data_IF_432304240740
#
_entry.id   IF_432304240740
#
_cell.length_a   1.000
_cell.length_b   1.000
_cell.length_c   1.000
_cell.angle_alpha   90.00
_cell.angle_beta   90.00
_cell.angle_gamma   90.00
#
_symmetry.space_group_name_H-M   'P 1'
#
loop_
_entity.id
_entity.type
_entity.pdbx_description
1 polymer ?
#
# COMPACT_ATOMS: atom_id res chain seq x y z
N UNK A 1 11.75 -22.18 1.66
CA UNK A 1 10.04 -21.31 1.15
C UNK A 1 10.18 -21.24 -0.52
N UNK A 2 9.23 -21.74 -1.00
CA UNK A 2 9.10 -20.71 -2.41
C UNK A 2 8.07 -19.79 -2.02
N UNK A 3 8.59 -18.46 -2.96
CA UNK A 3 8.20 -17.50 -3.24
C UNK A 3 7.53 -17.16 -4.41
N UNK A 4 7.45 -18.18 -5.19
CA UNK A 4 6.85 -17.38 -6.66
C UNK A 4 5.65 -17.27 -6.14
N UNK A 5 4.87 -16.61 -6.99
CA UNK A 5 3.51 -15.59 -6.82
C UNK A 5 3.21 -14.94 -6.01
N UNK A 6 4.01 -14.32 -4.46
CA UNK A 6 4.06 -14.03 -3.41
C UNK A 6 3.68 -12.48 -3.59
N UNK A 7 2.59 -11.71 -3.36
CA UNK A 7 2.18 -10.50 -3.23
C UNK A 7 3.21 -9.72 -2.43
N UNK A 8 4.10 -8.38 -2.92
CA UNK A 8 4.84 -7.61 -1.73
C UNK A 8 4.17 -6.41 -2.31
N UNK A 9 4.12 -5.61 -1.04
CA UNK A 9 4.48 -3.82 -1.27
C UNK A 9 5.58 -3.56 -0.55
N UNK A 10 6.24 -2.19 -1.36
CA UNK A 10 7.01 -1.40 -0.96
C UNK A 10 6.62 -0.20 -0.53
N UNK A 11 7.13 0.36 0.47
CA UNK A 11 6.18 1.80 0.94
C UNK A 11 7.48 2.28 1.60
N UNK A 12 7.48 3.69 0.73
CA UNK A 12 8.88 4.42 0.91
C UNK A 12 7.91 6.06 1.30
N UNK A 13 6.81 5.67 2.21
CA UNK A 13 6.21 7.12 2.89
C UNK A 13 5.19 6.32 4.03
N UNK A 14 4.90 7.78 5.00
CA UNK A 14 4.31 7.28 6.04
C UNK A 14 2.89 6.20 5.55
N UNK A 15 2.65 5.20 6.60
CA UNK A 15 1.13 4.55 6.59
C UNK A 15 1.30 4.76 8.21
N UNK A 16 -0.45 4.10 7.95
CA UNK A 16 -1.11 4.26 9.49
C UNK A 16 -1.67 3.09 9.71
N UNK A 17 -1.98 2.23 10.75
CA UNK A 17 -3.09 1.03 11.27
C UNK A 17 -4.76 2.37 11.50
N UNK A 18 -5.49 1.73 11.08
CA UNK A 18 -6.89 1.90 11.50
C UNK A 18 -7.37 1.03 12.46
N UNK A 19 -7.62 1.13 13.76
CA UNK A 19 -8.33 -0.54 14.40
C UNK A 19 -9.66 -0.11 13.73
N UNK A 20 -10.37 0.57 12.99
CA UNK A 20 -12.04 0.53 12.64
C UNK A 20 -12.10 0.89 11.88
N UNK A 21 -12.97 1.15 10.90
CA UNK A 21 -13.82 1.82 9.88
C UNK A 21 -13.55 2.77 10.19
N UNK A 22 -12.68 3.91 9.39
CA UNK A 22 -13.03 5.67 9.45
C UNK A 22 -13.87 6.25 8.40
N UNK A 23 -14.24 7.32 8.64
CA UNK A 23 -15.13 8.49 8.04
C UNK A 23 -14.67 8.99 7.02
N UNK A 24 -13.06 9.26 6.88
CA UNK A 24 -12.38 9.99 6.31
C UNK A 24 -11.02 9.46 6.39
N UNK A 25 -9.97 9.19 5.36
CA UNK A 25 -8.83 9.77 4.88
C UNK A 25 -8.13 10.68 5.21
N UNK A 26 -6.70 10.41 5.97
CA UNK A 26 -6.18 11.69 5.61
C UNK A 26 -5.66 11.83 4.42
N UNK A 27 -5.29 13.18 3.79
CA UNK A 27 -4.99 13.85 2.66
C UNK A 27 -3.98 13.84 2.13
N UNK A 28 -2.85 14.03 3.75
CA UNK A 28 -1.31 14.08 3.10
C UNK A 28 -0.41 13.65 4.40
N UNK A 29 0.44 13.30 4.25
CA UNK A 29 1.06 12.56 5.37
C UNK A 29 1.39 13.78 6.56
N UNK A 30 1.05 15.09 6.51
CA UNK A 30 0.94 16.32 7.68
C UNK A 30 -0.25 15.85 8.60
N UNK A 31 -1.14 15.64 8.20
CA UNK A 31 -2.42 14.63 9.16
C UNK A 31 -2.47 13.28 9.70
N UNK A 32 -0.46 13.36 9.70
CA UNK A 32 -0.45 11.94 10.77
C UNK A 32 0.20 12.50 11.78
N UNK A 33 -0.35 11.62 12.94
CA UNK A 33 1.01 11.82 14.08
C UNK A 33 1.99 10.28 13.61
N UNK A 34 2.98 11.12 13.86
CA UNK A 34 4.57 9.88 13.66
C UNK A 34 4.72 8.93 14.43
N UNK A 35 4.61 7.56 14.57
CA UNK A 35 5.20 6.34 14.79
C UNK A 35 6.77 6.21 15.12
N UNK A 36 7.49 6.01 16.60
CA UNK A 36 8.46 5.40 16.98
C UNK A 36 8.65 4.45 16.36
N UNK A 37 10.02 3.96 15.58
CA UNK A 37 10.28 2.85 14.90
C UNK A 37 9.73 1.41 15.64
N UNK A 38 9.83 1.23 16.69
CA UNK A 38 9.62 0.53 17.98
C UNK A 38 7.76 0.17 17.66
N UNK A 39 7.10 1.34 17.71
CA UNK A 39 5.47 1.07 17.34
C UNK A 39 5.03 1.00 15.64
N UNK A 40 6.05 1.24 15.15
CA UNK A 40 5.60 0.56 13.71
C UNK A 40 5.84 -0.92 13.51
N UNK A 41 7.11 -1.41 14.47
CA UNK A 41 7.39 -3.38 14.75
C UNK A 41 6.24 -3.66 15.32
N UNK A 42 5.47 -2.86 16.42
CA UNK A 42 4.42 -3.55 17.31
C UNK A 42 3.20 -3.27 16.24
N UNK A 43 2.45 -2.27 15.38
CA UNK A 43 1.61 -2.73 14.56
C UNK A 43 2.00 -3.71 13.38
N UNK A 44 2.99 -3.84 12.95
CA UNK A 44 3.36 -4.98 11.36
C UNK A 44 3.48 -6.34 12.64
N UNK A 45 3.48 -6.38 13.53
CA UNK A 45 3.54 -7.32 14.21
C UNK A 45 1.82 -7.87 14.99
N UNK A 46 0.92 -6.96 14.94
CA UNK A 46 -0.40 -7.07 15.32
C UNK A 46 -1.20 -7.03 14.15
N UNK A 47 -0.82 -6.95 12.97
CA UNK A 47 -1.72 -6.82 11.53
C UNK A 47 -1.07 -8.42 11.27
N UNK A 48 0.23 -9.33 11.50
CA UNK A 48 0.72 -10.39 10.98
C UNK A 48 -0.43 -11.51 10.38
N UNK A 49 0.08 -11.97 9.48
CA UNK A 49 -0.75 -13.35 8.82
C UNK A 49 -2.39 -12.84 8.63
N UNK A 50 -2.92 -11.64 9.17
CA UNK A 50 -4.46 -11.57 8.91
C UNK A 50 -4.60 -11.37 7.47
N UNK A 51 -5.45 -11.93 7.21
CA UNK A 51 -6.12 -12.47 5.76
C UNK A 51 -6.86 -10.36 5.19
N UNK A 52 -6.03 -10.25 4.08
CA UNK A 52 -6.99 -9.41 3.46
C UNK A 52 -8.21 -9.41 2.61
N UNK A 53 -9.06 -8.48 2.70
CA UNK A 53 -10.66 -9.07 2.49
C UNK A 53 -11.40 -7.98 1.47
N UNK A 54 -10.04 -6.53 1.20
CA UNK A 54 -10.42 -5.45 0.51
C UNK A 54 -9.23 -4.62 -0.06
N UNK A 55 -9.52 -4.34 -0.93
CA UNK A 55 -8.25 -3.19 -1.58
C UNK A 55 -8.87 -2.07 -1.74
N UNK A 56 -8.30 -0.79 -1.99
CA UNK A 56 -8.85 0.34 -2.80
C UNK A 56 -8.20 1.26 -2.82
N UNK A 57 -8.13 1.92 -4.48
CA UNK A 57 -7.56 3.32 -3.90
C UNK A 57 -8.14 4.25 -3.44
N UNK A 58 -7.59 6.04 -2.91
CA UNK A 58 -7.98 6.63 -2.63
C UNK A 58 -8.67 7.74 -4.07
N UNK A 59 -9.90 7.86 -3.70
CA UNK A 59 -10.14 8.82 -4.55
C UNK A 59 -9.68 10.02 -5.33
N UNK A 60 -8.60 10.71 -4.79
CA UNK A 60 -8.24 11.92 -5.40
C UNK A 60 -6.49 11.66 -5.74
N UNK A 61 -5.98 10.99 -4.68
CA UNK A 61 -4.39 10.41 -4.62
C UNK A 61 -4.48 8.97 -4.54
N UNK A 62 -3.76 8.67 -5.02
CA UNK A 62 -3.21 7.06 -5.24
C UNK A 62 -2.74 6.59 -3.64
N UNK A 63 -3.76 7.09 -2.88
CA UNK A 63 -3.52 6.51 -1.69
C UNK A 63 -4.19 4.60 -1.18
N UNK A 64 -3.24 3.90 -0.76
CA UNK A 64 -3.60 2.64 -0.85
C UNK A 64 -4.25 1.83 0.55
N UNK A 65 -5.36 1.38 0.44
CA UNK A 65 -6.39 1.33 1.73
C UNK A 65 -6.71 -0.24 1.34
N UNK A 66 -6.17 -1.00 2.56
CA UNK A 66 -5.92 -2.36 2.24
C UNK A 66 -6.60 -2.94 4.01
N UNK A 67 -7.93 -3.57 3.77
CA UNK A 67 -8.91 -3.56 4.69
C UNK A 67 -8.17 -5.28 5.20
N UNK A 68 -8.13 -5.37 6.65
CA UNK A 68 -7.97 -6.82 6.86
C UNK A 68 -9.43 -7.38 7.24
N UNK A 69 -8.86 -9.11 7.60
CA UNK A 69 -10.45 -9.69 8.10
C UNK A 69 -10.74 -9.01 9.99
N UNK A 70 -10.38 -8.73 10.44
CA UNK A 70 -10.05 -8.21 11.82
C UNK A 70 -11.13 -7.04 11.49
N UNK A 71 -11.51 -6.29 10.43
CA UNK A 71 -11.93 -4.64 9.99
C UNK A 71 -11.10 -4.02 10.40
N UNK A 72 -9.20 -4.15 10.78
CA UNK A 72 -8.31 -3.17 10.43
C UNK A 72 -8.20 -2.48 9.16
N UNK A 73 -7.44 -1.08 9.06
CA UNK A 73 -7.44 -0.96 7.29
C UNK A 73 -5.40 -0.84 7.80
N UNK A 74 -4.89 -0.85 6.93
CA UNK A 74 -3.75 -0.23 6.47
C UNK A 74 -3.75 0.81 5.74
N UNK A 75 -3.31 2.30 5.90
CA UNK A 75 -3.48 3.06 5.54
C UNK A 75 -2.09 3.76 4.39
N UNK A 76 -1.81 3.78 3.46
CA UNK A 76 -0.63 3.83 2.87
C UNK A 76 -0.66 5.29 2.21
N UNK A 77 -0.03 6.12 2.08
CA UNK A 77 0.06 8.02 1.92
C UNK A 77 0.90 7.16 0.14
N UNK A 78 -0.28 7.45 -1.10
CA UNK A 78 0.18 7.61 -2.37
C UNK A 78 0.93 9.15 -3.08
N UNK A 79 0.44 10.34 -2.39
CA UNK A 79 0.84 11.58 -2.83
C UNK A 79 2.20 11.91 -2.95
N UNK A 80 2.99 12.52 -3.93
CA UNK A 80 3.95 13.37 -3.86
C UNK A 80 4.50 14.02 -4.96
N UNK A 81 4.75 15.12 -5.08
CA UNK A 81 5.06 16.01 -6.42
C UNK A 81 6.24 15.46 -7.10
N UNK A 82 7.43 14.47 -6.85
CA UNK A 82 8.29 14.22 -7.50
C UNK A 82 8.49 12.73 -6.99
N UNK A 83 8.35 11.88 -6.05
CA UNK A 83 8.16 10.30 -5.89
C UNK A 83 7.30 9.81 -5.95
N UNK A 84 8.06 8.33 -5.97
CA UNK A 84 6.72 7.44 -5.33
C UNK A 84 6.56 7.14 -4.58
N UNK A 85 5.31 6.95 -3.94
CA UNK A 85 5.19 6.50 -2.90
C UNK A 85 5.03 5.06 -1.89
N UNK A 86 4.57 4.17 -3.29
CA UNK A 86 4.55 2.62 -2.72
C UNK A 86 4.91 2.28 -4.17
N UNK A 87 4.93 0.59 -4.25
CA UNK A 87 4.74 -0.14 -5.32
C UNK A 87 4.14 -1.23 -4.73
N UNK A 88 3.29 -1.90 -5.11
CA UNK A 88 2.80 -3.33 -5.03
C UNK A 88 3.54 -4.25 -6.14
N UNK A 89 3.90 -5.68 -5.94
CA UNK A 89 4.15 -6.29 -7.14
C UNK A 89 4.40 -8.00 -6.50
N UNK A 90 4.60 -8.81 -7.64
CA UNK A 90 4.56 -9.90 -6.83
C UNK A 90 6.11 -10.41 -7.61
N UNK A 91 6.39 -11.58 -6.24
CA UNK A 91 7.93 -12.22 -6.86
C UNK A 91 7.91 -12.97 -7.64
N UNK A 92 9.25 -12.96 -8.56
CA UNK A 92 9.56 -13.63 -9.40
C UNK A 92 8.86 -13.36 -10.51
N UNK A 93 8.02 -12.22 -11.20
CA UNK A 93 7.01 -11.93 -11.84
C UNK A 93 6.87 -10.27 -12.31
N UNK A 94 7.15 -9.77 -13.51
CA UNK A 94 7.00 -8.86 -14.06
C UNK A 94 5.82 -7.53 -13.69
N UNK A 95 5.09 -8.11 -12.31
CA UNK A 95 3.62 -7.35 -12.56
C UNK A 95 3.82 -6.09 -11.44
N UNK A 96 3.72 -5.27 -12.05
CA UNK A 96 3.91 -4.14 -10.64
C UNK A 96 3.05 -3.05 -10.94
N UNK A 97 2.44 -2.20 -10.11
CA UNK A 97 1.43 -0.93 -9.96
C UNK A 97 1.90 -0.31 -8.91
N UNK A 98 2.19 0.96 -9.35
CA UNK A 98 3.04 1.90 -8.88
C UNK A 98 2.40 3.06 -8.72
N UNK A 99 2.26 3.73 -7.43
CA UNK A 99 1.68 5.41 -7.03
C UNK A 99 2.90 6.17 -7.77
N UNK A 100 2.56 6.56 -9.00
CA UNK A 100 3.94 7.84 -9.32
C UNK A 100 3.23 9.56 -9.44
N UNK A 101 4.63 9.71 -8.90
CA UNK A 101 4.39 11.14 -8.50
C UNK A 101 3.03 12.08 -9.38
N UNK A 102 2.51 12.89 -8.55
CA UNK A 102 1.57 14.09 -9.28
C UNK A 102 0.11 13.25 -9.17
N UNK A 103 -0.26 12.39 -8.34
CA UNK A 103 -1.62 11.75 -8.55
C UNK A 103 -2.03 10.71 -9.50
N UNK A 104 -0.62 9.78 -10.47
CA UNK A 104 -0.39 9.43 -11.13
C UNK A 104 -0.86 7.19 -10.83
N UNK A 105 -1.05 6.25 -11.51
CA UNK A 105 -0.30 4.98 -11.43
C UNK A 105 0.10 4.72 -12.39
N UNK A 106 1.45 4.41 -12.63
CA UNK A 106 1.27 3.43 -13.42
C UNK A 106 1.86 1.96 -13.00
N UNK A 107 1.87 1.05 -13.93
CA UNK A 107 1.69 -0.30 -14.30
C UNK A 107 2.65 -0.60 -15.51
N UNK A 108 3.56 -2.04 -14.79
CA UNK A 108 4.17 -2.86 -15.42
C UNK A 108 3.44 -4.50 -15.62
N UNK A 109 3.73 -4.87 -16.75
CA UNK A 109 3.06 -6.03 -16.96
C UNK A 109 4.55 -6.94 -17.91
N UNK A 110 3.96 -8.28 -17.58
CA UNK A 110 5.00 -9.20 -18.42
C UNK A 110 4.97 -8.77 -20.34
N UNK A 111 5.75 -9.23 -20.99
CA UNK A 111 5.85 -8.87 -22.55
C UNK A 111 4.98 -9.51 -23.26
N UNK A 112 4.73 -10.69 -22.89
CA UNK A 112 3.95 -11.76 -22.94
C UNK A 112 2.24 -11.28 -23.03
N UNK A 113 2.20 -10.51 -22.49
CA UNK A 113 0.86 -9.54 -21.95
C UNK A 113 0.47 -8.72 -22.64
N UNK A 114 1.95 -7.96 -23.41
CA UNK A 114 1.51 -6.57 -24.21
C UNK A 114 1.29 -6.95 -25.87
N UNK A 115 1.82 -8.11 -26.34
CA UNK A 115 1.49 -8.20 -28.06
C UNK A 115 0.29 -9.33 -28.01
N UNK A 116 -0.95 -9.13 -27.49
CA UNK A 116 -1.95 -9.53 -27.62
C UNK A 116 -3.07 -8.73 -27.75
#
# INVERSE_FOLDING_TARGET
>A
VDYDGQLYINIESKWFLFNKSTKRYPLNEDDFEDYSEEEEYERIFEIRRQKVTDIQLGLESPHLIITLESGKIIFVNGFHDHYERWQAGMQCEQWLVVAAPGNEIATWTPDKFIDK
#
